data_IF_711819903240
#
_entry.id   IF_711819903240
#
_cell.length_a   1.000
_cell.length_b   1.000
_cell.length_c   1.000
_cell.angle_alpha   90.00
_cell.angle_beta   90.00
_cell.angle_gamma   90.00
#
_symmetry.space_group_name_H-M   'P 1'
#
loop_
_entity.id
_entity.type
_entity.pdbx_description
1 polymer ?
#
# COMPACT_ATOMS: atom_id res chain seq x y z
N UNK A 1 -35.08 -14.27 3.79
CA UNK A 1 -34.83 -13.12 5.13
C UNK A 1 -33.26 -13.25 5.15
N UNK A 2 -32.88 -14.98 5.11
CA UNK A 2 -31.60 -15.79 5.36
C UNK A 2 -30.28 -15.30 4.76
N UNK A 3 -30.39 -15.13 3.35
CA UNK A 3 -29.66 -14.66 2.23
C UNK A 3 -28.51 -13.84 2.87
N UNK A 4 -28.83 -12.83 3.23
CA UNK A 4 -27.87 -11.51 3.33
C UNK A 4 -26.82 -11.32 4.87
N UNK A 5 -27.26 -12.28 5.33
CA UNK A 5 -26.45 -12.19 6.79
C UNK A 5 -25.39 -13.59 6.51
N UNK A 6 -25.04 -14.27 5.12
CA UNK A 6 -24.41 -15.57 5.26
C UNK A 6 -23.40 -14.72 4.29
N UNK A 7 -23.47 -13.53 3.63
CA UNK A 7 -22.83 -12.99 2.46
C UNK A 7 -22.00 -11.93 3.81
N UNK A 8 -22.59 -11.01 4.50
CA UNK A 8 -21.72 -10.20 5.65
C UNK A 8 -20.71 -10.65 6.83
N UNK A 9 -21.03 -12.06 6.93
CA UNK A 9 -19.69 -12.79 7.71
C UNK A 9 -19.09 -13.66 7.34
N UNK A 10 -19.01 -13.86 6.05
CA UNK A 10 -17.99 -13.91 5.06
C UNK A 10 -17.07 -12.31 4.38
N UNK A 11 -17.27 -11.71 4.37
CA UNK A 11 -16.63 -10.43 3.81
C UNK A 11 -15.74 -9.55 5.47
N UNK A 12 -16.19 -10.02 6.70
CA UNK A 12 -15.18 -10.05 8.00
C UNK A 12 -14.05 -10.65 7.71
N UNK A 13 -14.03 -12.21 7.19
CA UNK A 13 -13.13 -12.89 7.70
C UNK A 13 -12.38 -12.34 6.89
N UNK A 14 -12.13 -12.28 5.20
CA UNK A 14 -10.74 -11.90 4.21
C UNK A 14 -10.16 -10.47 4.98
N UNK A 15 -10.72 -9.56 5.70
CA UNK A 15 -9.99 -8.47 6.19
C UNK A 15 -8.85 -9.46 7.18
N UNK A 16 -9.76 -9.99 8.16
CA UNK A 16 -8.76 -10.58 9.48
C UNK A 16 -7.48 -11.23 8.62
N UNK A 17 -8.11 -12.12 7.68
CA UNK A 17 -6.68 -12.87 6.77
C UNK A 17 -5.67 -12.57 5.89
N UNK A 18 -6.16 -11.09 5.73
CA UNK A 18 -5.55 -9.87 5.04
C UNK A 18 -4.46 -9.10 6.37
N UNK A 19 -5.27 -9.03 7.07
CA UNK A 19 -4.06 -8.29 8.42
C UNK A 19 -3.47 -9.55 8.90
N UNK A 20 -3.77 -10.93 9.15
CA UNK A 20 -2.80 -11.87 9.57
C UNK A 20 -1.75 -12.18 8.59
N UNK A 21 -2.46 -12.33 7.67
CA UNK A 21 -1.39 -12.60 5.93
C UNK A 21 -0.64 -11.21 5.85
N UNK A 22 -0.39 -10.44 5.87
CA UNK A 22 0.57 -9.16 5.79
C UNK A 22 1.44 -8.91 7.10
N UNK A 23 0.97 -9.37 8.41
CA UNK A 23 1.87 -9.77 9.15
C UNK A 23 2.39 -10.72 9.07
N UNK A 24 2.02 -11.26 9.17
CA UNK A 24 2.82 -13.21 8.80
C UNK A 24 3.88 -12.81 7.87
N UNK A 25 4.26 -12.09 6.42
CA UNK A 25 4.76 -11.95 5.44
C UNK A 25 5.69 -10.85 5.56
N UNK A 26 5.04 -9.29 6.56
CA UNK A 26 5.55 -8.59 7.39
C UNK A 26 7.28 -9.66 8.24
N UNK A 27 6.33 -9.98 9.30
CA UNK A 27 7.05 -10.97 9.78
C UNK A 27 8.38 -11.86 9.62
N UNK A 28 8.29 -12.28 8.16
CA UNK A 28 9.27 -13.47 7.69
C UNK A 28 10.03 -12.24 6.42
N UNK A 29 9.79 -11.57 5.67
CA UNK A 29 10.26 -10.34 5.24
C UNK A 29 11.03 -9.54 5.38
N UNK A 30 10.78 -9.39 6.94
CA UNK A 30 12.31 -8.08 7.61
C UNK A 30 13.15 -8.71 8.36
N UNK A 31 13.02 -9.71 8.51
CA UNK A 31 14.61 -10.32 9.04
C UNK A 31 15.16 -11.32 7.90
N UNK A 32 14.70 -11.40 6.83
CA UNK A 32 15.56 -11.94 5.37
C UNK A 32 15.95 -11.07 4.77
N UNK A 33 15.10 -9.51 4.65
CA UNK A 33 16.16 -8.72 3.66
C UNK A 33 16.95 -7.91 4.89
N UNK A 34 16.60 -8.28 5.89
CA UNK A 34 17.73 -7.44 6.92
C UNK A 34 18.81 -8.07 7.26
N UNK A 35 19.19 -9.52 7.19
CA UNK A 35 20.12 -10.88 6.86
C UNK A 35 20.60 -10.02 5.68
N UNK A 36 19.97 -10.18 4.59
CA UNK A 36 21.09 -9.70 3.36
C UNK A 36 21.04 -8.35 3.18
N UNK A 37 20.92 -6.81 3.66
CA UNK A 37 21.60 -6.21 3.84
C UNK A 37 22.52 -6.20 4.42
N UNK A 38 22.62 -6.72 5.79
CA UNK A 38 23.92 -7.03 6.39
C UNK A 38 25.36 -7.37 5.69
N UNK A 39 24.64 -9.00 5.21
CA UNK A 39 25.73 -9.50 4.18
C UNK A 39 26.12 -8.61 3.46
N UNK A 40 25.43 -8.01 3.02
CA UNK A 40 25.77 -6.99 1.17
C UNK A 40 26.35 -5.69 1.81
N UNK A 41 26.81 -5.21 2.79
CA UNK A 41 27.22 -4.11 3.60
C UNK A 41 26.23 -2.98 3.10
N UNK A 42 25.06 -3.41 2.84
CA UNK A 42 23.90 -2.30 2.95
C UNK A 42 23.45 -1.58 3.83
N UNK A 43 24.50 -0.25 4.18
CA UNK A 43 24.46 -0.16 5.45
C UNK A 43 23.97 1.31 6.10
N UNK A 44 22.93 1.79 6.78
CA UNK A 44 23.07 3.56 6.89
C UNK A 44 24.23 3.67 8.17
N UNK A 45 24.91 4.18 7.91
CA UNK A 45 26.08 4.64 9.03
C UNK A 45 25.78 6.19 9.30
N UNK A 46 26.30 6.07 10.73
CA UNK A 46 25.95 7.45 11.52
C UNK A 46 25.85 8.61 10.63
N UNK A 47 25.33 9.95 10.71
CA UNK A 47 26.54 11.24 10.39
C UNK A 47 25.33 12.21 11.59
N UNK A 48 25.89 13.01 11.20
CA UNK A 48 25.97 14.63 11.75
C UNK A 48 24.37 14.97 12.02
N UNK A 49 23.31 14.48 10.83
CA UNK A 49 22.15 14.54 10.79
C UNK A 49 21.20 13.42 10.82
N UNK A 50 21.63 12.37 11.34
CA UNK A 50 21.10 11.08 11.92
C UNK A 50 20.76 10.66 13.34
N UNK A 51 19.69 10.40 13.80
CA UNK A 51 19.09 9.95 14.98
C UNK A 51 20.12 8.77 15.42
N UNK A 52 20.56 7.74 14.51
CA UNK A 52 20.96 6.36 15.39
C UNK A 52 22.54 6.55 15.52
N UNK A 53 23.23 6.24 16.54
CA UNK A 53 25.04 5.73 16.92
C UNK A 53 25.28 4.82 15.74
N UNK A 54 24.30 3.57 16.23
CA UNK A 54 25.10 2.39 15.39
C UNK A 54 24.62 2.27 13.68
N UNK A 55 25.67 1.49 12.97
CA UNK A 55 25.34 1.12 11.65
C UNK A 55 24.07 0.39 11.21
N UNK A 56 22.64 1.10 10.68
CA UNK A 56 21.42 0.37 10.77
C UNK A 56 21.37 -0.02 9.09
N UNK A 57 20.47 -1.70 9.32
CA UNK A 57 20.69 -1.90 7.44
C UNK A 57 19.32 -1.13 6.84
N UNK A 58 19.65 -0.75 5.81
CA UNK A 58 18.76 -0.59 4.82
C UNK A 58 17.73 -1.54 4.17
N UNK A 59 17.23 -1.38 3.55
CA UNK A 59 16.38 -2.38 2.36
C UNK A 59 14.97 -2.35 3.36
N UNK A 60 14.40 -1.91 4.79
CA UNK A 60 13.27 -2.27 5.55
C UNK A 60 12.25 -1.80 4.79
N UNK A 61 11.88 -0.89 4.42
CA UNK A 61 10.93 -0.38 3.43
C UNK A 61 10.84 -1.18 2.23
N UNK A 62 12.05 -1.88 1.73
CA UNK A 62 11.32 -3.12 0.91
C UNK A 62 11.18 -4.32 1.32
N UNK A 63 11.16 -4.70 2.61
CA UNK A 63 10.29 -6.12 3.01
C UNK A 63 8.84 -5.46 3.63
N UNK A 64 8.49 -3.93 3.62
CA UNK A 64 7.08 -3.62 4.04
C UNK A 64 6.38 -3.99 2.69
N UNK A 65 7.29 -3.38 1.32
CA UNK A 65 6.39 -2.88 0.18
C UNK A 65 5.90 -4.11 -0.73
N UNK A 66 6.96 -5.45 -0.68
CA UNK A 66 7.49 -6.76 -0.41
C UNK A 66 5.95 -7.70 0.36
N UNK A 67 5.78 -6.80 1.29
CA UNK A 67 4.39 -8.13 2.14
C UNK A 67 2.90 -7.32 1.74
N UNK A 68 3.37 -6.08 1.44
CA UNK A 68 2.20 -5.48 1.11
C UNK A 68 1.49 -6.16 -0.04
N UNK A 69 2.42 -6.06 -1.29
CA UNK A 69 2.21 -6.54 -2.46
C UNK A 69 1.80 -7.79 -2.51
N UNK A 70 2.31 -8.75 -1.97
CA UNK A 70 1.84 -9.98 -1.63
C UNK A 70 0.92 -10.62 -1.13
N UNK A 71 0.34 -10.10 -0.05
CA UNK A 71 -0.56 -9.80 0.26
C UNK A 71 -1.81 -9.29 -0.29
N UNK A 72 -2.30 -8.26 -0.60
CA UNK A 72 -3.16 -7.45 -1.77
C UNK A 72 -2.94 -8.33 -3.22
N UNK A 73 -2.27 -8.79 -3.86
CA UNK A 73 -2.25 -10.09 -4.83
C UNK A 73 -3.24 -11.16 -4.16
N UNK A 74 -2.94 -12.03 -2.97
CA UNK A 74 -3.19 -13.05 -2.45
C UNK A 74 -5.05 -12.29 -1.91
N UNK A 75 -5.22 -11.83 -1.65
CA UNK A 75 -6.25 -10.94 -1.03
C UNK A 75 -7.20 -10.93 -2.23
N UNK A 76 -6.77 -10.45 -3.43
CA UNK A 76 -7.60 -10.25 -4.80
C UNK A 76 -7.82 -11.93 -4.99
N UNK A 77 -6.99 -12.44 -5.06
CA UNK A 77 -6.83 -13.98 -5.54
C UNK A 77 -8.15 -14.82 -4.87
N UNK A 78 -7.79 -15.05 -3.53
CA UNK A 78 -8.34 -15.22 -2.41
C UNK A 78 -9.50 -15.12 -2.61
N UNK A 79 -10.72 -13.68 -2.71
CA UNK A 79 -11.93 -13.00 -2.44
C UNK A 79 -12.30 -13.73 -3.83
N UNK A 80 -11.84 -13.74 -4.81
CA UNK A 80 -12.18 -14.79 -6.58
C UNK A 80 -12.28 -15.52 -6.62
N UNK A 81 -11.76 -16.30 -6.01
CA UNK A 81 -11.77 -17.85 -5.88
C UNK A 81 -12.85 -18.52 -4.81
N UNK A 82 -13.07 -17.88 -3.73
CA UNK A 82 -14.11 -18.07 -2.97
C UNK A 82 -15.67 -18.00 -2.99
N UNK A 83 -16.09 -18.62 -4.18
CA UNK A 83 -17.85 -18.60 -4.26
C UNK A 83 -17.85 -19.82 -4.03
N UNK A 84 -19.01 -19.85 -2.36
CA UNK A 84 -19.43 -20.51 -1.75
C UNK A 84 -20.57 -20.72 -2.47
N UNK A 85 -21.05 -21.76 -3.27
CA UNK A 85 -22.01 -22.40 -3.66
C UNK A 85 -22.93 -23.71 -3.21
N UNK A 86 -24.05 -23.82 -2.40
CA UNK A 86 -24.69 -25.17 -2.11
C UNK A 86 -23.73 -26.25 -1.04
N UNK A 87 -22.99 -25.27 -0.48
CA UNK A 87 -21.90 -26.02 0.58
C UNK A 87 -20.89 -26.88 -0.44
N UNK A 88 -20.56 -26.84 -1.91
CA UNK A 88 -18.93 -26.74 -2.44
C UNK A 88 -18.45 -25.55 -2.61
N UNK A 89 -17.02 -25.71 -2.16
CA UNK A 89 -15.44 -24.79 -2.63
C UNK A 89 -15.42 -24.51 -4.40
N UNK A 90 -16.45 -23.43 -5.42
CA UNK A 90 -15.62 -23.77 -6.13
C UNK A 90 -14.73 -22.35 -7.05
N UNK A 91 -13.31 -23.29 -7.29
CA UNK A 91 -12.40 -22.19 -7.48
C UNK A 91 -12.68 -21.69 -8.88
N UNK A 92 -13.35 -20.24 -8.77
CA UNK A 92 -14.01 -19.67 -9.85
C UNK A 92 -12.93 -18.74 -10.59
N UNK A 93 -11.68 -19.02 -11.24
CA UNK A 93 -10.60 -17.69 -12.06
C UNK A 93 -11.24 -17.02 -13.25
N UNK A 94 -12.32 -17.04 -13.12
CA UNK A 94 -13.27 -16.46 -14.59
C UNK A 94 -13.76 -14.87 -14.25
N UNK A 95 -13.84 -15.21 -12.65
CA UNK A 95 -14.72 -14.09 -11.65
C UNK A 95 -13.64 -12.68 -11.88
N UNK A 96 -11.92 -12.86 -11.54
CA UNK A 96 -11.20 -12.19 -12.66
C UNK A 96 -11.62 -10.59 -13.32
N UNK A 97 -12.31 -11.37 -14.18
CA UNK A 97 -12.92 -10.51 -15.77
C UNK A 97 -13.56 -10.27 -15.90
N UNK A 98 -14.72 -10.45 -14.91
CA UNK A 98 -16.49 -10.00 -14.70
C UNK A 98 -16.58 -8.85 -13.80
N UNK A 99 -15.81 -8.70 -12.59
CA UNK A 99 -16.60 -7.49 -11.58
C UNK A 99 -15.64 -6.43 -12.27
N UNK A 100 -16.87 -4.97 -12.35
CA UNK A 100 -16.72 -4.03 -13.38
C UNK A 100 -15.06 -3.72 -13.52
N UNK A 101 -14.73 -3.64 -15.00
CA UNK A 101 -13.38 -3.63 -15.38
C UNK A 101 -12.17 -2.40 -15.23
N UNK A 102 -13.07 -1.23 -14.40
CA UNK A 102 -12.21 -0.17 -14.08
C UNK A 102 -11.31 -0.44 -12.25
N UNK A 103 -12.37 -0.98 -11.75
CA UNK A 103 -11.73 -0.79 -9.86
C UNK A 103 -10.77 -1.87 -10.16
N UNK A 104 -10.61 -3.38 -11.11
CA UNK A 104 -9.58 -3.92 -10.57
C UNK A 104 -8.15 -3.34 -11.55
N UNK A 105 -8.05 -2.68 -12.38
CA UNK A 105 -7.52 -1.71 -13.25
C UNK A 105 -6.95 -0.63 -12.09
N UNK A 106 -7.83 0.16 -11.86
CA UNK A 106 -7.37 0.90 -10.89
C UNK A 106 -6.40 0.82 -9.46
N UNK A 107 -6.82 -0.60 -8.95
CA UNK A 107 -5.88 -1.52 -7.98
C UNK A 107 -4.99 -1.43 -8.46
N UNK A 108 -4.50 -2.15 -9.87
CA UNK A 108 -3.52 -2.51 -10.20
C UNK A 108 -2.43 -1.34 -10.95
N UNK A 109 -2.73 0.05 -11.08
CA UNK A 109 -2.38 1.16 -10.92
C UNK A 109 -1.98 1.69 -10.22
N UNK A 110 -2.96 1.55 -9.14
CA UNK A 110 -2.15 1.91 -7.97
C UNK A 110 -1.13 1.33 -7.08
N UNK A 111 -0.90 -0.33 -7.30
CA UNK A 111 -0.35 -1.11 -6.81
C UNK A 111 1.30 -0.88 -7.34
N UNK A 112 0.82 -0.41 -8.90
CA UNK A 112 2.13 -0.48 -9.65
C UNK A 112 2.88 1.05 -9.55
N UNK A 113 2.26 1.99 -9.58
CA UNK A 113 2.64 3.33 -8.92
C UNK A 113 3.10 3.64 -7.60
N UNK A 114 2.54 2.48 -6.39
CA UNK A 114 3.08 2.76 -5.34
C UNK A 114 4.66 1.76 -5.11
N UNK A 115 5.07 0.61 -6.28
CA UNK A 115 5.75 0.17 -6.32
C UNK A 115 7.01 0.84 -6.57
N UNK A 116 6.21 1.91 -7.77
CA UNK A 116 7.59 3.00 -8.83
C UNK A 116 8.12 3.69 -7.23
N UNK A 117 7.03 4.53 -6.28
CA UNK A 117 7.33 5.38 -5.09
C UNK A 117 8.83 4.28 -4.46
N UNK A 118 8.28 2.81 -3.93
CA UNK A 118 9.27 2.25 -2.77
C UNK A 118 10.16 2.06 -3.87
N UNK A 119 10.14 2.01 -5.29
CA UNK A 119 11.86 1.84 -5.96
C UNK A 119 12.46 2.98 -6.20
N UNK A 120 11.64 4.41 -6.03
CA UNK A 120 12.37 5.57 -5.98
C UNK A 120 13.03 5.75 -4.74
N UNK A 121 12.21 5.58 -3.50
CA UNK A 121 12.90 5.22 -2.24
C UNK A 121 13.81 4.36 -1.77
N UNK A 122 13.85 3.58 -2.37
CA UNK A 122 14.96 2.31 -1.85
C UNK A 122 16.51 3.04 -2.98
N UNK A 123 16.43 3.78 -3.74
CA UNK A 123 17.15 4.46 -4.88
C UNK A 123 17.49 5.81 -4.01
N UNK A 124 17.08 6.14 -3.51
CA UNK A 124 17.23 7.44 -2.48
C UNK A 124 18.22 7.31 -1.66
N UNK A 125 18.07 6.05 -1.01
CA UNK A 125 18.29 5.44 0.20
C UNK A 125 19.91 4.85 -0.30
N UNK A 126 19.70 4.15 -1.49
CA UNK A 126 21.09 3.75 -1.87
C UNK A 126 22.28 4.92 -2.03
N UNK A 127 21.53 5.29 -3.10
CA UNK A 127 22.69 6.51 -4.25
C UNK A 127 22.63 8.24 -3.83
N UNK A 128 21.26 8.33 -3.09
CA UNK A 128 21.19 10.50 -2.76
C UNK A 128 20.74 10.79 -3.96
N UNK A 129 19.26 10.39 -3.93
CA UNK A 129 18.31 11.41 -4.96
C UNK A 129 18.71 13.06 -5.03
N UNK A 130 19.21 14.00 -5.94
CA UNK A 130 18.82 15.00 -5.75
C UNK A 130 17.13 15.77 -5.87
N UNK A 131 16.61 16.14 -4.40
CA UNK A 131 15.21 16.85 -4.31
C UNK A 131 14.62 16.54 -5.03
N UNK A 132 14.97 17.80 -6.67
CA UNK A 132 14.46 17.97 -7.45
C UNK A 132 14.07 17.10 -8.12
N UNK A 133 14.54 16.10 -8.78
CA UNK A 133 14.23 14.84 -9.31
C UNK A 133 13.19 14.30 -8.82
N UNK A 134 13.10 13.90 -7.61
CA UNK A 134 12.38 13.12 -6.35
C UNK A 134 11.25 13.59 -6.64
N UNK A 135 11.48 14.61 -6.53
CA UNK A 135 9.80 15.92 -6.59
C UNK A 135 9.10 15.74 -8.22
N UNK A 136 9.45 15.60 -8.83
CA UNK A 136 9.29 15.28 -10.43
C UNK A 136 8.99 13.81 -10.61
N UNK A 137 9.36 13.35 -10.00
CA UNK A 137 8.95 11.46 -10.08
C UNK A 137 7.46 11.46 -9.34
N UNK A 138 7.57 12.16 -7.93
CA UNK A 138 6.70 12.18 -7.42
C UNK A 138 5.23 12.79 -8.20
N UNK A 139 5.87 14.16 -8.71
CA UNK A 139 4.51 14.83 -9.46
C UNK A 139 4.01 13.98 -10.58
N UNK A 140 4.71 13.48 -11.42
CA UNK A 140 4.50 12.14 -11.93
C UNK A 140 3.73 11.37 -12.32
N UNK A 141 3.94 10.68 -10.79
CA UNK A 141 2.95 9.18 -9.80
C UNK A 141 2.32 10.34 -9.81
N UNK A 142 1.58 11.49 -9.47
CA UNK A 142 0.84 12.00 -8.62
C UNK A 142 -0.50 12.65 -10.00
N UNK A 143 0.44 12.70 -11.14
CA UNK A 143 -0.91 12.70 -12.41
C UNK A 143 -1.14 11.46 -12.78
N UNK A 144 -0.63 10.46 -12.96
CA UNK A 144 -1.07 9.38 -13.53
C UNK A 144 -1.65 8.63 -12.71
N UNK A 145 -1.59 8.72 -11.26
CA UNK A 145 -2.73 8.50 -10.15
C UNK A 145 -4.62 9.23 -10.27
N UNK A 146 -3.83 10.61 -10.27
CA UNK A 146 -5.45 11.36 -11.37
C UNK A 146 -5.85 11.31 -12.76
N UNK A 147 -4.78 10.35 -13.36
CA UNK A 147 -5.46 10.28 -15.02
C UNK A 147 -5.88 8.88 -15.15
N UNK A 148 -5.68 7.82 -13.84
CA UNK A 148 -6.64 6.29 -14.24
C UNK A 148 -7.73 6.69 -13.17
N UNK A 149 -7.71 7.79 -12.35
CA UNK A 149 -9.49 7.42 -11.66
C UNK A 149 -9.63 8.19 -10.10
N UNK A 150 -8.23 8.24 -9.56
CA UNK A 150 -7.45 8.07 -8.02
C UNK A 150 -7.95 9.47 -7.93
N UNK A 151 -9.01 10.10 -7.92
CA UNK A 151 -8.84 11.70 -7.14
C UNK A 151 -9.70 11.83 -6.36
N UNK A 152 -9.83 13.23 -5.64
CA UNK A 152 -10.94 13.49 -5.00
C UNK A 152 -11.65 14.63 -6.05
N UNK A 153 -12.94 13.79 -5.83
CA UNK A 153 -14.37 14.02 -6.20
C UNK A 153 -15.15 15.07 -5.23
N UNK A 154 -14.70 16.51 -5.57
CA UNK A 154 -15.66 17.40 -5.19
C UNK A 154 -16.57 17.46 -5.89
N UNK A 155 -17.92 18.83 -5.95
CA UNK A 155 -18.12 19.67 -6.35
C UNK A 155 -17.60 20.89 -7.29
N UNK A 156 -16.41 21.16 -7.14
CA UNK A 156 -15.44 21.71 -7.29
C UNK A 156 -14.75 21.43 -9.21
N UNK A 157 -14.58 22.28 -9.90
CA UNK A 157 -14.00 22.21 -11.30
C UNK A 157 -12.81 21.16 -11.31
N UNK A 158 -12.71 20.41 -12.19
CA UNK A 158 -12.06 19.57 -12.43
C UNK A 158 -10.31 19.61 -12.18
N UNK A 159 -10.01 21.18 -12.58
CA UNK A 159 -8.87 21.78 -12.20
C UNK A 159 -8.69 21.68 -10.94
N UNK A 160 -9.68 21.75 -10.28
CA UNK A 160 -9.24 22.06 -8.65
C UNK A 160 -9.03 20.48 -7.82
N UNK A 161 -9.98 19.82 -8.74
CA UNK A 161 -9.69 18.69 -7.51
C UNK A 161 -8.42 17.49 -8.63
N UNK A 162 -8.03 18.24 -9.56
CA UNK A 162 -6.48 17.74 -9.71
C UNK A 162 -5.23 18.47 -9.11
N UNK A 163 -5.21 19.64 -8.37
CA UNK A 163 -4.44 20.47 -8.14
C UNK A 163 -4.73 19.37 -6.48
N UNK A 164 -5.67 19.53 -5.94
CA UNK A 164 -5.66 18.66 -4.44
C UNK A 164 -5.55 17.35 -4.61
N UNK A 165 -5.37 16.85 -5.37
CA UNK A 165 -4.74 15.41 -5.66
C UNK A 165 -3.73 15.18 -5.88
N UNK A 166 -2.75 16.24 -6.33
CA UNK A 166 -1.33 16.29 -6.71
C UNK A 166 -0.70 16.86 -5.52
N UNK A 167 -0.84 17.48 -4.83
CA UNK A 167 -0.81 18.47 -3.65
C UNK A 167 -0.98 17.16 -2.20
N UNK A 168 -1.91 16.36 -1.98
CA UNK A 168 -2.33 15.32 -1.48
C UNK A 168 -1.23 14.24 -1.65
N UNK A 169 -0.96 13.47 -3.01
CA UNK A 169 0.16 12.70 -2.92
C UNK A 169 1.44 12.78 -2.53
N UNK A 170 1.79 14.36 -3.34
CA UNK A 170 2.93 14.63 -3.33
C UNK A 170 3.27 14.79 -1.79
N UNK A 171 2.22 15.66 -0.95
CA UNK A 171 2.43 16.09 0.25
C UNK A 171 2.49 14.97 1.45
N UNK A 172 1.70 13.71 1.59
CA UNK A 172 1.58 12.83 2.00
C UNK A 172 2.92 12.11 1.82
N UNK A 173 3.56 12.00 0.39
CA UNK A 173 4.63 11.26 0.58
C UNK A 173 5.82 11.64 1.36
N UNK A 174 6.17 13.10 0.74
CA UNK A 174 7.04 13.47 1.61
C UNK A 174 6.78 14.10 3.31
N UNK A 175 5.75 14.25 3.91
CA UNK A 175 5.64 14.01 5.28
C UNK A 175 5.66 12.89 5.91
N UNK A 176 5.19 11.29 5.08
CA UNK A 176 5.43 10.10 5.89
C UNK A 176 7.17 9.70 5.79
N UNK A 177 8.03 10.28 4.60
CA UNK A 177 9.47 10.21 4.65
C UNK A 177 9.77 11.03 5.39
N UNK A 178 9.14 11.74 6.24
CA UNK A 178 9.79 13.20 6.98
C UNK A 178 9.83 12.40 8.79
N UNK A 179 8.28 11.81 8.79
CA UNK A 179 8.40 11.01 10.08
C UNK A 179 9.00 9.74 9.79
N UNK A 180 9.64 9.37 9.17
CA UNK A 180 10.79 7.78 8.78
C UNK A 180 11.57 8.32 9.94
N UNK A 181 12.37 9.54 10.16
CA UNK A 181 13.41 9.42 10.81
C UNK A 181 13.63 9.20 12.51
N UNK A 182 12.07 9.21 13.07
CA UNK A 182 12.13 8.26 13.97
C UNK A 182 11.43 6.88 14.15
N UNK A 183 12.19 6.33 14.86
CA UNK A 183 11.86 4.88 15.19
C UNK A 183 10.43 4.46 15.05
N UNK A 184 9.47 3.86 14.21
CA UNK A 184 8.42 3.53 14.39
C UNK A 184 7.00 4.56 14.60
N UNK A 185 7.19 5.97 14.15
CA UNK A 185 6.39 6.61 14.23
C UNK A 185 6.00 6.83 12.91
N UNK A 186 5.90 6.60 11.24
CA UNK A 186 5.79 6.61 10.25
C UNK A 186 4.87 5.09 10.29
N UNK A 187 5.06 4.18 10.70
CA UNK A 187 4.13 2.72 10.90
C UNK A 187 3.32 3.23 11.42
N UNK A 188 3.40 4.19 12.95
CA UNK A 188 2.67 4.02 13.97
C UNK A 188 1.39 4.93 13.06
N UNK A 189 1.78 6.10 12.69
CA UNK A 189 0.29 6.96 12.15
C UNK A 189 0.04 6.37 11.13
N UNK A 190 0.53 5.44 10.10
CA UNK A 190 0.08 4.56 9.02
C UNK A 190 -0.81 4.04 9.78
N UNK A 191 -0.80 2.95 10.36
CA UNK A 191 -1.18 2.08 10.97
C UNK A 191 -2.51 2.94 11.60
N UNK A 192 -2.97 4.02 12.66
CA UNK A 192 -3.99 4.27 12.91
C UNK A 192 -4.62 4.72 11.56
N UNK A 193 -4.11 5.86 10.37
CA UNK A 193 -4.72 6.23 9.45
C UNK A 193 -5.17 4.95 8.83
N UNK A 194 -4.37 3.82 8.33
CA UNK A 194 -5.52 2.91 8.00
C UNK A 194 -6.40 2.05 8.73
N UNK A 195 -6.72 2.64 10.10
CA UNK A 195 -7.77 1.81 10.72
C UNK A 195 -8.85 2.45 10.82
N UNK A 196 -8.42 4.22 10.39
CA UNK A 196 -9.74 5.26 10.24
C UNK A 196 -10.09 4.98 8.78
N UNK A 197 -9.32 4.66 7.82
CA UNK A 197 -10.06 4.08 6.46
C UNK A 197 -10.48 3.12 6.51
N UNK A 198 -9.93 1.99 7.08
CA UNK A 198 -10.77 0.50 7.36
C UNK A 198 -12.52 0.94 7.86
N UNK A 199 -12.68 1.83 8.55
CA UNK A 199 -14.10 2.05 9.61
C UNK A 199 -14.69 2.78 8.70
N UNK A 200 -14.31 3.70 7.81
CA UNK A 200 -14.68 4.80 6.92
C UNK A 200 -15.40 4.38 5.91
N UNK A 201 -14.77 3.36 5.01
CA UNK A 201 -14.87 2.05 4.07
C UNK A 201 -15.44 1.05 4.38
N UNK A 202 -15.71 0.74 5.22
CA UNK A 202 -16.75 -0.17 5.91
C UNK A 202 -18.04 -0.04 5.89
N UNK A 203 -18.34 1.10 6.66
CA UNK A 203 -19.39 1.73 7.06
C UNK A 203 -20.14 2.60 5.68
N UNK A 204 -19.32 3.08 4.70
CA UNK A 204 -20.09 3.54 3.34
C UNK A 204 -20.58 1.79 2.48
N UNK A 205 -19.75 0.64 3.31
CA UNK A 205 -20.30 -0.34 1.89
C UNK A 205 -19.76 -0.84 0.93
N UNK A 206 -18.01 -0.01 1.17
CA UNK A 206 -16.78 -0.15 0.05
C UNK A 206 -16.27 -1.29 0.52
N UNK A 207 -16.14 -2.72 0.27
CA UNK A 207 -15.20 -3.57 1.09
C UNK A 207 -13.96 -3.77 0.35
N UNK A 208 -13.94 -2.93 -1.25
CA UNK A 208 -12.59 -2.95 -1.39
C UNK A 208 -11.68 -1.92 -1.40
N UNK A 209 -11.75 -1.28 -0.50
CA UNK A 209 -11.39 0.32 0.19
C UNK A 209 -10.81 0.23 1.42
N UNK A 210 -11.83 -0.99 2.21
CA UNK A 210 -11.78 -1.17 3.65
C UNK A 210 -10.80 -2.42 3.74
#
# INVERSE_FOLDING_TARGET
MDHDYALVVNSNWVYILSFLGSFATSLFFVPVVRKIAIRRMILDHPGKHKSHTEAVPYLGGLAMVLAFTVTVILAVVIRQDLSFNDGSVTFNVGGLFQSGSNTIIELFVVLGLALCLGVMGLVDDLRGIRPSVRLMIELIIAVAVFAYGVKFETNLPIAINFVITVIWVVGITNALNLLDNIDGLAAGITGIAALVFYFIAHSNGQPFTA
#
